data_IF_801031516797
#
_entry.id   IF_801031516797
#
_cell.length_a   1.000
_cell.length_b   1.000
_cell.length_c   1.000
_cell.angle_alpha   90.00
_cell.angle_beta   90.00
_cell.angle_gamma   90.00
#
_symmetry.space_group_name_H-M   'P 1'
#
loop_
_entity.id
_entity.type
_entity.pdbx_description
1 polymer ?
#
# COMPACT_ATOMS: atom_id res chain seq x y z
N UNK A 1 9.79 -9.33 -4.17
CA UNK A 1 10.65 -10.65 -4.49
C UNK A 1 12.27 -10.57 -4.97
N UNK A 2 12.48 -9.38 -5.03
CA UNK A 2 14.09 -9.25 -5.73
C UNK A 2 15.19 -9.53 -4.89
N UNK A 3 15.34 -9.42 -3.70
CA UNK A 3 16.20 -9.58 -2.79
C UNK A 3 16.54 -11.75 -2.81
N UNK A 4 15.10 -12.22 -2.89
CA UNK A 4 15.67 -13.67 -2.93
C UNK A 4 16.19 -14.04 -4.43
N UNK A 5 15.78 -13.47 -5.37
CA UNK A 5 16.20 -13.51 -6.73
C UNK A 5 17.94 -13.13 -6.93
N UNK A 6 18.13 -12.25 -6.16
CA UNK A 6 19.76 -11.66 -5.98
C UNK A 6 20.06 -12.92 -4.86
N UNK A 7 19.95 -13.42 -3.99
CA UNK A 7 20.23 -14.52 -3.06
C UNK A 7 20.39 -15.81 -3.68
N UNK A 8 19.47 -15.83 -4.88
CA UNK A 8 19.57 -17.16 -5.54
C UNK A 8 20.78 -16.79 -6.60
N UNK A 9 20.72 -16.10 -7.49
CA UNK A 9 21.79 -15.39 -8.23
C UNK A 9 23.02 -15.55 -8.10
N UNK A 10 23.63 -15.06 -6.82
CA UNK A 10 24.96 -14.96 -6.16
C UNK A 10 25.23 -15.91 -5.15
N UNK A 11 24.26 -16.82 -4.42
CA UNK A 11 24.46 -17.58 -3.01
C UNK A 11 24.35 -19.12 -4.36
N UNK A 12 23.60 -19.32 -5.01
CA UNK A 12 22.65 -20.35 -5.68
C UNK A 12 22.44 -21.46 -4.62
N UNK A 13 21.69 -20.60 -3.69
CA UNK A 13 21.04 -21.07 -2.64
C UNK A 13 19.53 -20.26 -2.45
N UNK A 14 18.48 -21.16 -1.50
CA UNK A 14 17.47 -20.77 -0.66
C UNK A 14 17.11 -20.41 0.66
N UNK A 15 16.92 -19.49 0.44
CA UNK A 15 16.32 -18.99 2.10
C UNK A 15 15.41 -19.35 3.14
N UNK A 16 15.62 -20.70 3.93
CA UNK A 16 14.34 -21.24 5.13
C UNK A 16 13.16 -20.59 5.58
N UNK A 17 13.65 -19.06 5.79
CA UNK A 17 13.08 -18.45 6.73
C UNK A 17 12.02 -18.11 5.51
N UNK A 18 11.96 -17.75 4.34
CA UNK A 18 10.98 -17.53 3.20
C UNK A 18 10.87 -18.75 2.69
N UNK A 19 10.50 -19.77 2.92
CA UNK A 19 10.13 -21.15 2.30
C UNK A 19 8.74 -21.23 1.45
N UNK A 20 7.71 -19.85 2.18
CA UNK A 20 6.29 -20.08 1.18
C UNK A 20 6.68 -19.25 0.30
N UNK A 21 7.50 -18.77 -0.07
CA UNK A 21 8.13 -17.65 -1.09
C UNK A 21 8.79 -18.51 -2.17
N UNK A 22 9.89 -19.14 -1.93
CA UNK A 22 10.24 -19.93 -2.67
C UNK A 22 9.67 -21.09 -3.31
N UNK A 23 9.06 -21.35 -2.82
CA UNK A 23 8.03 -22.35 -3.36
C UNK A 23 7.11 -21.78 -4.64
N UNK A 24 6.44 -20.43 -4.60
CA UNK A 24 6.20 -19.53 -5.39
C UNK A 24 6.83 -19.09 -6.26
N UNK A 25 8.04 -19.45 -6.54
CA UNK A 25 8.88 -18.76 -6.91
C UNK A 25 9.51 -19.78 -8.62
N UNK A 26 9.15 -21.22 -7.85
CA UNK A 26 9.42 -22.08 -8.46
C UNK A 26 10.61 -22.01 -9.29
N UNK A 27 11.55 -22.05 -8.36
CA UNK A 27 13.27 -22.15 -8.64
C UNK A 27 13.76 -23.84 -9.14
N UNK A 28 14.19 -24.35 -10.17
CA UNK A 28 14.24 -25.40 -10.43
C UNK A 28 14.86 -26.69 -9.48
N UNK A 29 16.01 -26.01 -8.72
CA UNK A 29 17.05 -26.19 -7.94
C UNK A 29 16.12 -25.49 -6.71
N UNK A 30 15.89 -26.71 -5.81
CA UNK A 30 15.21 -25.94 -4.16
C UNK A 30 16.06 -26.89 -3.27
N UNK A 31 17.65 -25.83 -3.77
CA UNK A 31 18.84 -26.41 -2.58
C UNK A 31 18.61 -25.01 -1.56
N UNK A 32 18.51 -25.38 -0.10
CA UNK A 32 18.50 -24.36 0.56
C UNK A 32 20.44 -24.23 1.32
N UNK A 33 20.32 -22.74 1.81
CA UNK A 33 21.68 -22.99 2.18
C UNK A 33 21.82 -22.94 3.58
N UNK A 34 22.96 -24.64 3.92
CA UNK A 34 23.06 -25.36 4.81
C UNK A 34 24.50 -24.96 5.18
N UNK A 35 25.46 -24.88 3.77
CA UNK A 35 26.59 -24.64 3.83
C UNK A 35 27.07 -23.05 4.75
N UNK A 36 28.36 -23.17 5.74
CA UNK A 36 28.75 -21.77 6.45
C UNK A 36 29.11 -21.07 5.58
N UNK A 37 29.77 -21.05 4.07
CA UNK A 37 29.59 -20.37 3.10
C UNK A 37 28.69 -19.78 2.50
N UNK A 38 27.54 -20.28 2.70
CA UNK A 38 26.43 -19.95 1.47
C UNK A 38 25.81 -19.21 2.56
N UNK A 39 25.61 -19.49 4.08
CA UNK A 39 25.02 -18.78 5.14
C UNK A 39 25.63 -17.04 5.12
N UNK A 40 26.98 -17.18 4.81
CA UNK A 40 27.41 -16.05 5.07
C UNK A 40 27.52 -14.98 3.40
N UNK A 41 27.50 -15.61 2.51
CA UNK A 41 26.85 -15.28 1.01
C UNK A 41 25.91 -14.68 1.32
N UNK A 42 24.50 -15.11 1.69
CA UNK A 42 23.26 -14.55 2.34
C UNK A 42 22.88 -13.25 3.33
N UNK A 43 23.84 -14.13 4.42
CA UNK A 43 23.87 -12.67 5.42
C UNK A 43 24.78 -11.40 4.61
N UNK A 44 25.70 -11.12 3.61
CA UNK A 44 25.60 -10.09 3.10
C UNK A 44 25.00 -9.60 2.30
N UNK A 45 24.67 -10.30 1.21
CA UNK A 45 23.63 -9.67 0.51
C UNK A 45 22.08 -9.18 1.15
N UNK A 46 21.76 -9.33 2.17
CA UNK A 46 20.71 -9.24 3.43
C UNK A 46 20.89 -7.78 3.87
N UNK A 47 22.61 -7.49 4.39
CA UNK A 47 22.91 -6.20 4.92
C UNK A 47 23.02 -5.22 4.02
N UNK A 48 23.91 -5.80 2.68
CA UNK A 48 23.61 -4.75 1.94
C UNK A 48 22.75 -4.34 1.05
N UNK A 49 21.30 -4.97 1.04
CA UNK A 49 20.08 -4.64 0.48
C UNK A 49 19.49 -3.58 1.01
N UNK A 50 19.01 -2.51 0.12
CA UNK A 50 18.88 -1.02 0.47
C UNK A 50 17.35 -1.06 0.76
N UNK A 51 16.55 -1.66 -0.50
CA UNK A 51 15.32 -1.55 -1.19
C UNK A 51 15.76 -0.81 -2.53
N UNK A 52 16.63 0.00 -2.36
CA UNK A 52 16.64 0.85 -3.54
C UNK A 52 17.99 0.49 -4.20
N UNK A 53 18.10 -0.56 -4.65
CA UNK A 53 19.00 -0.86 -5.87
C UNK A 53 18.60 -0.87 -7.25
N UNK A 54 19.33 -0.22 -8.28
CA UNK A 54 18.68 0.08 -9.19
C UNK A 54 18.36 -1.48 -9.96
N UNK A 55 19.34 -2.39 -9.30
CA UNK A 55 19.31 -3.96 -9.99
C UNK A 55 17.42 -4.39 -9.85
N UNK A 56 16.66 -3.50 -8.99
CA UNK A 56 15.41 -4.30 -8.81
C UNK A 56 14.10 -3.01 -8.94
N UNK A 57 14.11 -2.97 -10.56
CA UNK A 57 12.50 -2.16 -10.50
C UNK A 57 10.94 -2.65 -9.50
N UNK A 58 11.22 -1.93 -8.77
CA UNK A 58 9.96 -2.36 -7.26
C UNK A 58 9.59 -0.69 -7.43
N UNK A 59 8.33 -1.15 -8.25
CA UNK A 59 7.43 0.09 -8.57
C UNK A 59 6.40 -0.02 -7.04
N UNK A 60 6.18 1.35 -6.71
CA UNK A 60 4.96 1.13 -5.47
C UNK A 60 3.41 0.76 -6.06
N UNK A 61 2.87 -0.23 -5.31
CA UNK A 61 1.50 -1.11 -5.88
C UNK A 61 0.22 -0.19 -6.15
N UNK A 62 -0.46 -0.16 -6.81
CA UNK A 62 -1.92 0.91 -6.92
C UNK A 62 -2.65 0.44 -5.93
N UNK A 63 -2.83 -0.63 -5.25
CA UNK A 63 -3.97 -0.70 -4.10
C UNK A 63 -3.19 -1.68 -3.43
N UNK A 64 -3.04 -0.98 -1.67
CA UNK A 64 -2.03 -1.21 -0.49
C UNK A 64 -3.42 -1.45 0.51
N UNK A 65 -3.40 -2.24 1.31
CA UNK A 65 -4.04 -2.67 2.43
C UNK A 65 -3.07 -2.59 3.59
N UNK A 66 -3.10 -0.87 4.06
CA UNK A 66 -2.27 -1.04 5.50
C UNK A 66 -3.07 -1.21 6.94
N UNK A 67 -2.09 -1.78 7.66
CA UNK A 67 -3.03 -1.84 9.34
C UNK A 67 -1.98 -1.35 9.86
N UNK A 68 -2.89 -0.10 10.71
CA UNK A 68 -1.99 0.76 12.15
C UNK A 68 -1.86 -0.09 13.10
N UNK A 69 -0.75 -0.95 13.36
CA UNK A 69 -1.02 -1.64 14.99
C UNK A 69 -0.16 -0.29 15.92
N UNK A 70 -1.34 -0.78 16.95
CA UNK A 70 -0.87 -0.25 18.51
C UNK A 70 -0.63 -1.02 19.32
N UNK A 71 0.55 -1.30 20.33
CA UNK A 71 0.77 -2.39 21.19
C UNK A 71 0.06 -2.20 22.60
N UNK A 72 -0.45 -2.44 23.12
CA UNK A 72 -0.56 -1.88 24.54
C UNK A 72 -0.27 -3.73 25.38
N UNK A 73 0.55 -3.69 25.98
CA UNK A 73 0.82 -4.30 27.29
C UNK A 73 0.44 -4.24 28.85
N UNK A 74 0.12 -5.29 29.13
CA UNK A 74 -0.57 -5.57 30.82
C UNK A 74 -0.10 -6.55 31.60
N UNK A 75 0.57 -6.20 32.83
CA UNK A 75 0.79 -7.63 33.60
C UNK A 75 -0.02 -8.85 33.61
N UNK A 76 0.15 -9.93 33.27
CA UNK A 76 -0.35 -10.63 33.09
C UNK A 76 0.86 -11.78 33.12
N UNK A 77 0.13 -13.19 33.55
CA UNK A 77 -0.98 -13.65 34.79
C UNK A 77 -1.02 -12.98 36.33
N UNK A 78 -2.18 -13.31 36.98
CA UNK A 78 -2.08 -12.78 38.35
C UNK A 78 -1.61 -14.04 39.05
N UNK A 79 -0.72 -14.26 40.01
CA UNK A 79 -0.28 -15.27 40.74
C UNK A 79 -1.60 -16.59 40.97
N UNK A 80 -3.15 -16.17 40.70
CA UNK A 80 -3.97 -17.15 41.23
C UNK A 80 -3.93 -17.37 39.79
N UNK A 81 -4.46 -16.89 38.84
CA UNK A 81 -4.52 -17.35 37.52
C UNK A 81 -3.64 -17.90 36.67
N UNK A 82 -2.16 -17.73 37.17
CA UNK A 82 -0.76 -18.58 36.81
C UNK A 82 -0.77 -20.36 37.30
N UNK A 83 -1.74 -20.54 38.46
CA UNK A 83 -1.54 -21.82 39.00
C UNK A 83 -2.96 -22.94 38.25
N UNK A 84 -3.96 -21.77 37.93
CA UNK A 84 -4.96 -22.19 36.86
C UNK A 84 -4.61 -22.70 35.17
N UNK A 85 -3.97 -21.72 35.11
CA UNK A 85 -2.86 -22.23 33.84
C UNK A 85 -2.15 -23.11 33.95
N UNK A 86 -1.24 -23.53 34.55
CA UNK A 86 -0.20 -24.28 35.14
C UNK A 86 -1.31 -25.82 35.31
N UNK A 87 -2.55 -25.77 35.80
CA UNK A 87 -3.17 -27.04 35.72
C UNK A 87 -3.85 -27.21 34.55
N UNK A 88 -4.11 -26.75 33.54
CA UNK A 88 -4.63 -26.74 32.66
C UNK A 88 -3.08 -27.70 31.05
N UNK A 89 -2.17 -26.47 31.19
CA UNK A 89 -1.00 -27.11 30.87
C UNK A 89 -0.71 -28.55 31.26
N UNK A 90 -0.66 -28.77 32.87
CA UNK A 90 -0.29 -30.42 33.41
C UNK A 90 -1.59 -31.39 32.72
N UNK A 91 -2.65 -30.80 32.62
CA UNK A 91 -3.82 -31.99 31.34
C UNK A 91 -3.05 -32.17 30.34
N UNK A 92 -2.70 -30.94 29.43
CA UNK A 92 -2.42 -31.76 27.97
C UNK A 92 -0.63 -32.13 27.98
N UNK A 93 0.12 -31.47 28.84
CA UNK A 93 1.18 -31.63 29.05
C UNK A 93 2.03 -32.61 30.02
N UNK A 94 1.93 -33.26 31.00
CA UNK A 94 2.36 -33.75 32.07
C UNK A 94 3.60 -33.86 31.98
N UNK A 95 4.44 -33.98 31.05
CA UNK A 95 6.07 -34.36 30.98
C UNK A 95 6.90 -32.69 31.32
N UNK A 96 5.80 -31.92 31.64
CA UNK A 96 6.46 -30.20 31.62
C UNK A 96 6.13 -29.56 33.08
N UNK A 97 4.75 -30.15 34.02
CA UNK A 97 4.53 -30.00 34.33
C UNK A 97 4.96 -29.77 36.16
N UNK A 98 5.80 -30.79 36.62
CA UNK A 98 6.79 -31.05 37.94
C UNK A 98 8.26 -29.67 37.62
N UNK A 99 8.54 -29.24 36.22
CA UNK A 99 9.14 -28.16 36.04
C UNK A 99 8.33 -26.51 36.19
N UNK A 100 6.85 -26.55 35.97
CA UNK A 100 6.42 -25.60 36.02
C UNK A 100 5.66 -25.48 37.55
N UNK A 101 5.35 -26.40 38.51
CA UNK A 101 4.65 -26.29 39.50
C UNK A 101 5.91 -25.93 40.50
N UNK A 102 7.26 -26.21 40.14
CA UNK A 102 8.41 -25.86 41.30
C UNK A 102 8.83 -24.56 41.35
N UNK A 103 8.06 -23.66 40.15
CA UNK A 103 8.82 -22.26 39.74
C UNK A 103 8.41 -21.47 41.41
N UNK A 104 9.48 -20.25 41.22
CA UNK A 104 8.22 -18.87 41.93
C UNK A 104 7.28 -18.02 41.07
N UNK A 105 6.61 -17.71 41.46
CA UNK A 105 5.24 -17.10 41.22
C UNK A 105 6.25 -15.70 39.98
N UNK A 106 7.32 -15.24 40.10
CA UNK A 106 7.65 -14.27 39.37
C UNK A 106 8.03 -14.94 38.07
N UNK A 107 9.14 -16.87 37.95
CA UNK A 107 9.24 -16.91 37.23
C UNK A 107 8.10 -17.79 36.45
N UNK A 108 6.84 -18.48 37.09
CA UNK A 108 5.75 -18.57 36.31
C UNK A 108 5.18 -17.63 35.24
N UNK A 109 5.52 -16.34 35.59
CA UNK A 109 5.20 -15.24 34.63
C UNK A 109 5.91 -15.01 33.54
N UNK A 110 7.10 -15.07 33.78
CA UNK A 110 8.33 -15.20 32.53
C UNK A 110 7.78 -16.32 30.94
N UNK A 111 7.06 -17.21 31.77
CA UNK A 111 6.84 -18.74 30.82
C UNK A 111 5.72 -18.32 30.09
N UNK A 112 4.12 -18.00 30.81
CA UNK A 112 2.94 -17.01 29.99
C UNK A 112 3.01 -16.00 29.43
N UNK A 113 2.43 -15.70 28.00
CA UNK A 113 2.34 -14.46 27.69
C UNK A 113 0.54 -14.61 26.76
N UNK A 114 -0.15 -13.89 26.99
CA UNK A 114 -1.51 -13.19 26.10
C UNK A 114 -1.18 -12.36 25.24
N UNK A 115 -1.46 -12.98 23.87
CA UNK A 115 -1.59 -12.13 23.09
C UNK A 115 -3.06 -12.02 22.22
N UNK A 116 -4.01 -10.64 21.90
CA UNK A 116 -4.97 -10.63 21.95
C UNK A 116 -4.52 -9.47 20.45
N UNK A 117 -5.52 -9.83 19.85
CA UNK A 117 -5.31 -8.95 18.46
C UNK A 117 -6.65 -8.89 18.61
N UNK A 118 -6.91 -7.43 17.49
CA UNK A 118 -8.47 -7.27 17.67
C UNK A 118 -8.34 -5.98 16.74
N UNK A 119 -9.67 -5.70 16.17
CA UNK A 119 -9.82 -4.11 15.33
C UNK A 119 -9.91 -3.25 16.42
N UNK A 120 -9.32 -1.85 16.08
CA UNK A 120 -9.50 -0.78 17.51
C UNK A 120 -10.83 -0.07 17.23
N UNK A 121 -11.03 -0.31 15.65
CA UNK A 121 -12.23 0.62 15.48
C UNK A 121 -12.83 -0.53 14.47
N UNK A 122 -13.83 -0.41 14.39
CA UNK A 122 -15.12 -0.93 13.54
C UNK A 122 -15.09 0.21 11.82
N UNK A 123 -14.45 1.31 11.98
CA UNK A 123 -13.99 1.75 10.55
C UNK A 123 -12.76 1.66 9.96
N UNK A 124 -13.07 1.62 8.62
CA UNK A 124 -11.83 1.85 7.66
C UNK A 124 -11.85 3.02 6.90
N UNK A 125 -10.50 3.58 6.61
CA UNK A 125 -9.89 4.48 5.90
C UNK A 125 -9.63 4.09 4.34
N UNK A 126 -10.56 4.39 3.44
CA UNK A 126 -10.10 4.58 2.21
C UNK A 126 -9.08 5.52 1.45
N UNK A 127 -8.57 5.62 0.76
CA UNK A 127 -7.82 6.70 0.25
C UNK A 127 -6.98 6.60 -1.35
N UNK A 128 -7.50 7.20 -2.11
CA UNK A 128 -8.03 6.63 -3.69
C UNK A 128 -7.68 8.06 -4.05
N UNK A 129 -6.52 7.59 -5.80
CA UNK A 129 -5.88 8.98 -6.28
C UNK A 129 -6.57 9.48 -7.25
N UNK A 130 -7.62 10.27 -7.87
CA UNK A 130 -8.03 10.39 -9.08
C UNK A 130 -7.25 11.26 -9.98
N UNK A 131 -7.89 10.95 -11.11
CA UNK A 131 -6.58 12.63 -12.22
C UNK A 131 -7.44 13.82 -11.68
N UNK A 132 -6.64 14.62 -11.32
CA UNK A 132 -6.65 16.44 -11.06
C UNK A 132 -8.14 16.70 -12.05
N UNK A 133 -7.14 16.54 -13.52
CA UNK A 133 -8.43 17.18 -14.96
C UNK A 133 -8.64 15.68 -15.62
N UNK A 134 -9.91 15.55 -15.71
CA UNK A 134 -10.76 14.84 -16.38
C UNK A 134 -10.61 15.10 -17.93
N UNK A 135 -10.83 14.73 -18.99
CA UNK A 135 -10.92 14.94 -20.36
C UNK A 135 -12.32 15.57 -20.48
N UNK A 136 -13.34 15.34 -19.53
CA UNK A 136 -14.55 15.94 -19.69
C UNK A 136 -14.49 17.34 -19.11
N UNK A 137 -13.25 17.61 -18.24
CA UNK A 137 -13.16 19.00 -17.55
C UNK A 137 -12.94 19.75 -18.47
N UNK A 138 -11.62 19.49 -19.38
CA UNK A 138 -10.98 20.24 -20.71
C UNK A 138 -11.84 20.30 -21.45
N UNK A 139 -12.71 19.65 -21.85
CA UNK A 139 -13.89 19.31 -23.26
C UNK A 139 -14.46 20.71 -22.67
N UNK A 140 -14.94 20.62 -21.36
CA UNK A 140 -15.94 21.84 -20.84
C UNK A 140 -15.23 23.17 -20.86
N UNK A 141 -14.08 23.31 -20.49
CA UNK A 141 -13.15 24.92 -20.31
C UNK A 141 -13.04 24.90 -21.93
N UNK A 142 -12.58 24.22 -23.14
CA UNK A 142 -12.21 24.58 -24.07
C UNK A 142 -13.70 24.93 -24.66
N UNK A 143 -15.01 24.05 -24.20
CA UNK A 143 -16.16 24.81 -25.07
C UNK A 143 -16.49 25.76 -24.49
N UNK A 144 -16.19 26.39 -23.09
CA UNK A 144 -16.65 27.69 -22.67
C UNK A 144 -16.09 28.61 -22.96
N UNK A 145 -14.81 28.30 -23.15
CA UNK A 145 -13.67 29.65 -23.78
C UNK A 145 -14.37 29.91 -25.04
N UNK A 146 -14.46 29.10 -26.08
CA UNK A 146 -15.04 28.84 -27.38
C UNK A 146 -16.52 29.58 -27.93
N UNK A 147 -17.04 29.10 -26.92
CA UNK A 147 -18.75 29.53 -26.60
C UNK A 147 -18.50 31.06 -26.54
N UNK A 148 -17.74 31.31 -25.66
CA UNK A 148 -17.72 33.10 -25.26
C UNK A 148 -16.94 33.92 -26.49
N UNK A 149 -16.12 33.42 -27.19
CA UNK A 149 -15.59 34.02 -28.41
C UNK A 149 -16.43 34.25 -29.35
N UNK A 150 -17.37 32.97 -29.49
CA UNK A 150 -18.41 32.81 -30.48
C UNK A 150 -19.73 33.95 -30.22
N UNK A 151 -19.95 33.97 -28.65
CA UNK A 151 -20.94 34.72 -28.64
C UNK A 151 -20.34 36.32 -29.22
N UNK A 152 -19.60 36.69 -28.32
CA UNK A 152 -18.82 38.02 -29.00
C UNK A 152 -18.81 38.36 -30.37
N UNK A 153 -18.14 37.46 -31.35
CA UNK A 153 -18.19 37.53 -32.81
C UNK A 153 -19.84 37.43 -33.36
N UNK A 154 -20.56 37.17 -33.03
CA UNK A 154 -22.04 36.93 -33.33
C UNK A 154 -22.54 38.41 -33.09
N UNK A 155 -22.82 38.63 -31.92
CA UNK A 155 -23.04 40.22 -31.41
C UNK A 155 -22.28 41.60 -31.90
N UNK A 156 -21.02 41.32 -32.50
CA UNK A 156 -20.17 41.83 -33.53
C UNK A 156 -21.03 41.94 -34.80
N UNK A 157 -21.69 41.09 -35.55
CA UNK A 157 -22.07 40.62 -36.86
C UNK A 157 -23.24 41.33 -37.04
N UNK A 158 -24.45 41.08 -35.56
CA UNK A 158 -25.67 41.83 -35.78
C UNK A 158 -25.27 43.57 -35.56
N UNK A 159 -24.58 43.94 -34.89
CA UNK A 159 -24.13 45.29 -34.83
C UNK A 159 -23.99 45.56 -36.66
N UNK A 160 -23.00 45.14 -36.71
CA UNK A 160 -22.62 45.74 -38.63
C UNK A 160 -23.58 45.25 -39.26
N UNK A 161 -24.73 44.63 -39.07
CA UNK A 161 -26.03 44.29 -40.06
C UNK A 161 -26.96 45.85 -39.38
N UNK A 162 -26.99 45.98 -38.34
CA UNK A 162 -27.72 47.52 -37.59
C UNK A 162 -27.20 48.45 -38.61
N UNK A 163 -25.85 48.55 -38.58
CA UNK A 163 -25.26 49.52 -39.04
C UNK A 163 -25.48 49.71 -40.86
N UNK A 164 -25.03 48.62 -41.54
CA UNK A 164 -25.46 48.63 -43.01
C UNK A 164 -26.83 48.62 -43.47
N UNK A 165 -27.60 48.19 -43.05
CA UNK A 165 -29.22 48.13 -43.48
C UNK A 165 -29.73 49.73 -43.71
N UNK A 166 -29.56 50.24 -42.35
CA UNK A 166 -29.96 51.97 -42.70
C UNK A 166 -28.90 52.86 -43.26
N UNK A 167 -27.71 52.53 -43.51
CA UNK A 167 -26.72 52.87 -44.64
C UNK A 167 -26.99 53.11 -46.04
N UNK A 168 -27.14 51.40 -46.16
CA UNK A 168 -28.16 50.96 -47.53
C UNK A 168 -29.12 51.55 -48.54
N UNK A 169 -30.09 51.90 -47.42
CA UNK A 169 -31.00 52.69 -47.61
C UNK A 169 -31.11 54.20 -47.30
N UNK A 170 -30.41 54.51 -46.83
CA UNK A 170 -29.71 56.05 -47.38
C UNK A 170 -29.33 56.23 -48.38
N UNK A 171 -28.94 55.34 -48.98
CA UNK A 171 -27.91 55.50 -50.15
C UNK A 171 -28.75 54.97 -51.47
N UNK A 172 -29.38 53.85 -51.57
CA UNK A 172 -30.48 53.62 -52.22
C UNK A 172 -31.88 54.70 -52.06
N UNK A 173 -31.86 55.44 -51.04
CA UNK A 173 -33.15 56.35 -51.54
C UNK A 173 -32.56 57.26 -52.08
N UNK A 174 -31.06 57.90 -52.35
CA UNK A 174 -30.57 58.74 -52.59
C UNK A 174 -30.63 59.09 -54.13
N UNK A 175 -31.25 57.79 -54.67
CA UNK A 175 -31.51 57.80 -56.17
C UNK A 175 -32.97 58.08 -56.72
N UNK A 176 -34.35 58.35 -55.95
CA UNK A 176 -35.40 58.80 -56.32
C UNK A 176 -35.20 60.35 -56.41
N UNK A 177 -35.74 61.31 -57.30
CA UNK A 177 -35.49 62.84 -57.51
C UNK A 177 -36.23 63.30 -56.42
#
# INVERSE_FOLDING_TARGET
MCLLRQIYEKCKCLDTHYNYINVLMRFVDNKTCLTETQVHCMTQIKVSFKGDDDSCDCHNPCSEKVYDAYVSSRYWPNDDMADVLIQDVCTTKPHICSTLKNKTSAEKRKDFLKLNIYYRDLNYEEINEEPDYDTYQLMSDFGGTIGLWLGFSILSLFEIFQIFVPFLFKLLGRNLP
#
